data_IF_326869898092
#
_entry.id   IF_326869898092
#
_cell.length_a   1.000
_cell.length_b   1.000
_cell.length_c   1.000
_cell.angle_alpha   90.00
_cell.angle_beta   90.00
_cell.angle_gamma   90.00
#
_symmetry.space_group_name_H-M   'P 1'
#
loop_
_entity.id
_entity.type
_entity.pdbx_description
1 polymer ?
#
# COMPACT_ATOMS: atom_id res chain seq x y z
N UNK A 1 -4.02 10.45 4.42
CA UNK A 1 -4.13 9.69 5.66
C UNK A 1 -2.40 8.72 5.39
N UNK A 2 -1.55 8.73 6.18
CA UNK A 2 -0.18 7.80 5.89
C UNK A 2 -0.78 6.49 6.52
N UNK A 3 -0.29 5.05 5.36
CA UNK A 3 -0.03 4.18 5.81
C UNK A 3 1.01 3.48 5.45
N UNK A 4 1.64 2.86 6.58
CA UNK A 4 2.60 2.17 6.36
C UNK A 4 3.10 0.87 5.55
N UNK A 5 3.88 0.92 5.32
CA UNK A 5 4.22 -0.52 4.25
C UNK A 5 5.51 -1.34 4.36
N UNK A 6 4.86 -2.47 4.25
CA UNK A 6 6.36 -3.72 4.28
C UNK A 6 6.40 -4.93 3.15
N UNK A 7 6.89 -6.06 2.94
CA UNK A 7 7.01 -6.71 2.15
C UNK A 7 5.81 -7.51 2.88
N UNK A 8 4.78 -7.74 1.83
CA UNK A 8 3.58 -8.82 2.02
C UNK A 8 2.69 -8.26 3.14
N UNK A 9 2.97 -6.59 4.04
CA UNK A 9 1.81 -5.98 4.54
C UNK A 9 1.80 -4.67 4.70
N UNK A 10 0.32 -3.67 5.20
CA UNK A 10 0.33 -2.59 5.37
C UNK A 10 -0.07 -2.52 7.08
N UNK A 11 0.50 -1.58 7.47
CA UNK A 11 -0.09 -1.45 8.59
C UNK A 11 -0.61 0.39 8.46
N UNK A 12 -1.79 0.62 9.06
CA UNK A 12 -2.51 2.04 9.65
C UNK A 12 -3.11 1.70 11.09
N UNK A 13 -2.92 2.74 11.84
CA UNK A 13 -3.28 3.16 13.24
C UNK A 13 -3.30 1.90 14.41
N UNK A 14 -1.74 1.07 13.84
CA UNK A 14 -2.10 -0.04 14.62
C UNK A 14 -2.41 -1.54 14.34
N UNK A 15 -3.23 -1.58 13.08
CA UNK A 15 -3.63 -2.90 12.60
C UNK A 15 -2.63 -2.82 11.24
N UNK A 16 -2.50 -4.10 11.15
CA UNK A 16 -1.34 -4.79 10.27
C UNK A 16 -2.19 -6.08 9.08
N UNK A 17 -2.63 -5.65 7.70
CA UNK A 17 -3.31 -6.46 6.75
C UNK A 17 -1.99 -6.91 6.08
N UNK A 18 -2.53 -8.23 5.72
CA UNK A 18 -1.61 -8.95 4.18
C UNK A 18 -2.03 -8.57 3.39
N UNK A 19 -1.29 -8.07 2.17
CA UNK A 19 -1.22 -7.25 0.48
C UNK A 19 -0.34 -8.01 -0.29
N UNK A 20 -0.49 -8.16 -1.55
CA UNK A 20 0.33 -8.24 -2.42
C UNK A 20 -0.14 -7.12 -2.61
N UNK A 21 1.45 -6.92 -3.36
CA UNK A 21 2.34 -5.59 -4.50
C UNK A 21 2.41 -6.18 -5.73
N UNK A 22 1.93 -5.39 -6.63
CA UNK A 22 2.43 -5.82 -7.83
C UNK A 22 2.74 -4.26 -8.46
N UNK A 23 3.79 -3.81 -9.58
CA UNK A 23 3.96 -2.41 -9.83
C UNK A 23 4.27 -3.04 -11.56
N UNK A 24 3.73 -1.86 -12.16
CA UNK A 24 3.66 -1.97 -13.52
C UNK A 24 4.24 -0.43 -14.10
N UNK A 25 5.31 -0.10 -14.14
CA UNK A 25 6.16 1.53 -14.77
C UNK A 25 6.09 2.03 -12.80
N UNK A 26 5.74 3.24 -13.60
CA UNK A 26 5.52 4.23 -12.14
C UNK A 26 3.65 4.14 -11.12
N UNK A 27 3.28 2.49 -11.60
CA UNK A 27 2.26 2.10 -10.80
C UNK A 27 2.47 1.18 -9.61
N UNK A 28 2.06 1.33 -8.06
CA UNK A 28 2.32 0.03 -7.61
C UNK A 28 0.56 0.14 -7.25
N UNK A 29 -0.07 -1.32 -7.77
CA UNK A 29 -1.44 -1.83 -6.97
C UNK A 29 -0.83 -3.13 -5.91
N UNK A 30 -1.84 -2.34 -4.58
CA UNK A 30 -1.96 -2.62 -3.22
C UNK A 30 -3.10 -3.60 -3.21
N UNK A 31 -2.96 -5.37 -2.97
CA UNK A 31 -4.07 -6.07 -3.39
C UNK A 31 -4.46 -6.19 -1.28
N UNK A 32 -5.77 -6.45 -1.17
CA UNK A 32 -5.56 -6.53 0.42
C UNK A 32 -6.16 -8.60 0.58
N UNK A 33 -5.27 -9.38 0.92
CA UNK A 33 -5.77 -10.50 1.44
C UNK A 33 -6.38 -10.66 2.43
N UNK A 34 -6.74 -9.94 3.67
CA UNK A 34 -7.38 -9.72 4.69
C UNK A 34 -7.90 -8.91 5.13
N UNK A 35 -8.41 -8.33 5.94
CA UNK A 35 -8.83 -6.93 6.82
C UNK A 35 -10.47 -6.77 6.15
N UNK A 36 -10.51 -5.83 6.32
CA UNK A 36 -11.45 -4.74 5.94
C UNK A 36 -11.67 -4.77 4.51
N UNK A 37 -10.65 -4.53 3.66
CA UNK A 37 -10.60 -4.12 2.40
C UNK A 37 -10.02 -5.55 1.52
N UNK A 38 -9.99 -6.84 2.27
CA UNK A 38 -10.04 -8.12 1.26
C UNK A 38 -10.65 -8.56 0.62
N UNK A 39 -9.89 -8.47 -0.71
CA UNK A 39 -10.41 -8.62 -2.03
C UNK A 39 -10.12 -7.31 -2.71
N UNK A 40 -10.35 -6.08 -2.39
CA UNK A 40 -9.94 -5.08 -3.24
C UNK A 40 -8.13 -4.70 -3.76
N UNK A 41 -8.19 -4.36 -4.76
CA UNK A 41 -7.16 -3.49 -5.02
C UNK A 41 -7.27 -1.95 -5.17
N UNK A 42 -6.09 -1.51 -4.57
CA UNK A 42 -5.82 -0.11 -4.42
C UNK A 42 -4.42 0.55 -5.57
N UNK A 43 -5.03 1.19 -6.28
CA UNK A 43 -3.49 1.75 -7.36
C UNK A 43 -3.30 3.05 -6.26
N UNK A 44 -1.66 3.15 -6.43
CA UNK A 44 -0.62 4.26 -6.26
C UNK A 44 0.04 4.79 -7.13
N UNK A 45 0.36 5.92 -7.56
CA UNK A 45 1.83 6.47 -8.16
C UNK A 45 2.83 6.54 -7.09
N UNK A 46 4.17 5.68 -7.35
CA UNK A 46 5.19 6.13 -6.99
C UNK A 46 5.96 7.64 -7.56
N UNK A 47 5.80 8.38 -6.24
CA UNK A 47 6.58 9.59 -5.72
C UNK A 47 7.97 9.69 -6.14
N UNK A 48 8.32 8.41 -5.28
CA UNK A 48 9.65 8.30 -5.14
C UNK A 48 10.25 6.75 -4.57
N UNK A 49 11.48 5.82 -4.58
CA UNK A 49 11.54 5.01 -3.97
C UNK A 49 11.37 4.35 -2.73
N UNK A 50 10.53 5.11 -1.93
CA UNK A 50 10.15 4.83 -0.91
C UNK A 50 8.64 5.25 -0.42
N UNK A 51 7.76 6.36 -1.23
CA UNK A 51 7.07 6.99 -1.30
C UNK A 51 5.98 6.67 -2.61
N UNK A 52 4.92 6.27 -2.40
CA UNK A 52 4.13 6.47 -3.44
C UNK A 52 2.20 7.09 -3.00
N UNK A 53 1.85 7.28 -3.55
CA UNK A 53 0.47 7.92 -3.19
C UNK A 53 -0.90 8.15 -4.56
N UNK A 54 -2.09 7.86 -3.51
CA UNK A 54 -2.95 7.87 -4.62
C UNK A 54 -4.25 9.19 -4.06
N UNK A 55 -5.12 10.12 -4.22
CA UNK A 55 -5.73 11.17 -3.60
C UNK A 55 -6.41 10.92 -2.15
N UNK A 56 -6.36 9.48 -1.93
CA UNK A 56 -6.60 9.56 -0.55
C UNK A 56 -5.49 9.29 0.37
N UNK A 57 -4.81 8.43 -0.05
CA UNK A 57 -3.27 7.86 0.73
C UNK A 57 -2.38 8.19 0.52
N UNK A 58 -1.55 8.42 1.43
CA UNK A 58 0.44 8.04 0.95
C UNK A 58 0.75 6.69 1.87
N UNK A 59 1.23 6.01 0.85
CA UNK A 59 1.96 5.19 1.13
C UNK A 59 3.88 5.23 1.58
N UNK A 60 3.79 4.88 2.79
CA UNK A 60 5.45 5.05 3.04
C UNK A 60 6.09 4.01 3.59
N UNK A 61 7.43 3.67 2.69
CA UNK A 61 7.76 2.54 3.27
C UNK A 61 8.80 2.56 4.73
N UNK A 62 9.13 1.50 5.35
CA UNK A 62 9.78 1.68 6.59
C UNK A 62 10.56 1.07 6.27
N UNK A 63 12.13 1.58 6.99
CA UNK A 63 13.39 0.50 6.57
C UNK A 63 13.39 -0.48 7.56
#
# INVERSE_FOLDING_TARGET
>A
MTITFRPGETETMGVIEQVDYTTKGNVVKVTYKDGMMKGSSIPFTLVDHNTATNPMYTLRRVR
#
